data_IF_606828049635
#
_entry.id   IF_606828049635
#
_cell.length_a   1.000
_cell.length_b   1.000
_cell.length_c   1.000
_cell.angle_alpha   90.00
_cell.angle_beta   90.00
_cell.angle_gamma   90.00
#
_symmetry.space_group_name_H-M   'P 1'
#
loop_
_entity.id
_entity.type
_entity.pdbx_description
1 polymer ?
#
# COMPACT_ATOMS: atom_id res chain seq x y z
N UNK A 1 -22.53 -17.14 -6.56
CA UNK A 1 -23.76 -16.99 -7.35
C UNK A 1 -22.71 -15.45 -8.05
N UNK A 2 -21.99 -15.89 -9.31
CA UNK A 2 -21.39 -14.92 -10.65
C UNK A 2 -22.44 -14.85 -11.16
N UNK A 3 -22.96 -13.98 -11.10
CA UNK A 3 -24.09 -13.50 -11.74
C UNK A 3 -23.22 -12.70 -13.52
N UNK A 4 -24.31 -13.33 -14.37
CA UNK A 4 -23.38 -13.14 -15.90
C UNK A 4 -23.68 -11.90 -15.97
N UNK A 5 -21.82 -11.87 -16.15
CA UNK A 5 -21.00 -10.52 -16.59
C UNK A 5 -21.47 -10.40 -18.34
N UNK A 6 -22.04 -10.06 -19.28
CA UNK A 6 -22.16 -10.31 -20.50
C UNK A 6 -20.55 -10.03 -20.90
N UNK A 7 -20.54 -11.28 -21.42
CA UNK A 7 -19.39 -11.80 -22.10
C UNK A 7 -19.35 -11.49 -23.63
N UNK A 8 -18.86 -9.62 -24.01
CA UNK A 8 -18.81 -9.70 -25.23
C UNK A 8 -17.76 -10.83 -25.94
N UNK A 9 -17.87 -10.99 -27.18
CA UNK A 9 -17.49 -12.17 -27.70
C UNK A 9 -15.84 -12.42 -28.01
N UNK A 10 -15.55 -11.20 -27.84
CA UNK A 10 -13.97 -10.79 -28.14
C UNK A 10 -13.13 -10.91 -26.73
N UNK A 11 -14.07 -11.56 -25.38
CA UNK A 11 -12.93 -11.04 -24.28
C UNK A 11 -12.83 -9.74 -23.57
N UNK A 12 -13.69 -8.73 -23.88
CA UNK A 12 -14.04 -7.17 -23.97
C UNK A 12 -14.68 -6.97 -22.75
N UNK A 13 -14.40 -5.91 -21.83
CA UNK A 13 -15.73 -5.86 -20.66
C UNK A 13 -15.75 -4.12 -20.79
N UNK A 14 -16.74 -3.31 -20.08
CA UNK A 14 -16.86 -2.51 -20.18
C UNK A 14 -17.28 -2.53 -18.67
N UNK A 15 -16.98 -1.29 -17.65
CA UNK A 15 -17.06 -0.85 -15.85
C UNK A 15 -16.87 0.27 -15.88
N UNK A 16 -17.72 1.23 -15.05
CA UNK A 16 -17.27 2.31 -14.21
C UNK A 16 -16.02 2.55 -13.76
N UNK A 17 -15.43 3.38 -14.18
CA UNK A 17 -13.77 3.46 -13.51
C UNK A 17 -13.51 4.38 -12.44
N UNK A 18 -12.83 4.53 -11.17
CA UNK A 18 -11.93 5.26 -10.46
C UNK A 18 -10.89 5.35 -10.80
N UNK A 19 -10.26 6.97 -10.53
CA UNK A 19 -8.68 7.24 -10.55
C UNK A 19 -8.81 7.11 -9.25
N UNK A 20 -7.49 6.61 -8.58
CA UNK A 20 -6.88 6.51 -7.58
C UNK A 20 -5.57 7.00 -7.29
N UNK A 21 -4.95 7.27 -7.28
CA UNK A 21 -3.84 8.00 -6.90
C UNK A 21 -2.88 7.86 -5.23
N UNK A 22 -3.56 8.04 -4.77
CA UNK A 22 -2.43 7.16 -3.27
C UNK A 22 -2.15 5.84 -3.18
N UNK A 23 -3.36 4.64 -3.56
CA UNK A 23 -3.71 3.37 -3.62
C UNK A 23 -3.10 2.42 -4.92
N UNK A 24 -2.72 1.53 -4.29
CA UNK A 24 -2.35 0.36 -5.05
C UNK A 24 -3.28 -1.04 -4.71
N UNK A 25 -4.56 -1.40 -5.37
CA UNK A 25 -5.18 -2.51 -4.93
C UNK A 25 -4.58 -3.74 -5.78
N UNK A 26 -4.29 -4.81 -4.99
CA UNK A 26 -4.11 -6.05 -5.53
C UNK A 26 -5.22 -7.01 -5.79
N UNK A 27 -6.00 -8.33 -6.89
CA UNK A 27 -6.20 -9.16 -6.45
C UNK A 27 -6.27 -9.81 -4.90
N UNK A 28 -7.55 -10.79 -5.11
CA UNK A 28 -7.94 -10.95 -3.20
C UNK A 28 -8.08 -10.47 -2.34
N UNK A 29 -7.86 -8.76 -2.28
CA UNK A 29 -7.24 -8.11 -0.85
C UNK A 29 -8.69 -7.49 -0.88
N UNK A 30 -8.87 -6.73 0.33
CA UNK A 30 -10.50 -6.02 0.55
C UNK A 30 -9.48 -4.59 1.28
N UNK A 31 -9.73 -4.06 1.19
CA UNK A 31 -9.50 -2.65 1.20
C UNK A 31 -11.05 -0.90 1.20
N UNK A 32 -10.62 -0.51 2.18
CA UNK A 32 -11.55 0.34 2.84
C UNK A 32 -10.56 1.53 2.18
N UNK A 33 -11.68 1.83 1.19
CA UNK A 33 -11.37 3.34 0.68
C UNK A 33 -12.49 4.47 1.05
N UNK A 34 -12.55 5.67 1.01
CA UNK A 34 -13.61 6.92 1.51
C UNK A 34 -13.40 7.41 -0.03
N UNK A 35 -14.49 7.91 -0.84
CA UNK A 35 -14.74 8.05 -2.25
C UNK A 35 -15.27 9.49 -2.60
N UNK A 36 -14.39 10.79 -2.15
CA UNK A 36 -14.73 12.07 -1.94
C UNK A 36 -15.06 12.81 -3.43
N UNK A 37 -14.65 12.60 -4.22
CA UNK A 37 -14.82 13.21 -5.85
C UNK A 37 -15.78 12.22 -6.75
N UNK A 38 -16.43 13.46 -7.12
CA UNK A 38 -17.85 13.68 -7.32
C UNK A 38 -17.87 12.47 -8.65
N UNK A 39 -17.08 12.38 -9.51
CA UNK A 39 -16.94 11.41 -10.73
C UNK A 39 -16.84 9.98 -9.96
N UNK A 40 -15.84 10.17 -9.06
CA UNK A 40 -15.76 8.55 -8.41
C UNK A 40 -17.15 8.15 -7.40
N UNK A 41 -17.51 9.15 -7.03
CA UNK A 41 -18.82 8.67 -5.84
C UNK A 41 -19.41 8.51 -7.10
N UNK A 42 -20.09 9.02 -8.51
CA UNK A 42 -20.62 8.55 -9.48
C UNK A 42 -20.35 7.43 -10.41
N UNK A 43 -19.08 6.89 -10.30
CA UNK A 43 -19.07 5.69 -10.73
C UNK A 43 -19.58 4.11 -9.22
N UNK A 44 -19.02 4.39 -8.38
CA UNK A 44 -20.10 3.80 -7.26
C UNK A 44 -20.85 3.61 -7.44
N UNK A 45 -21.46 4.84 -7.28
CA UNK A 45 -23.25 4.55 -7.44
C UNK A 45 -23.72 3.58 -8.42
N UNK A 46 -22.76 4.02 -9.79
CA UNK A 46 -23.43 3.72 -10.69
C UNK A 46 -23.13 1.78 -11.01
N UNK A 47 -21.81 1.84 -10.00
CA UNK A 47 -21.50 0.07 -10.02
C UNK A 47 -22.57 -0.85 -8.87
N UNK A 48 -22.78 0.33 -7.86
CA UNK A 48 -24.43 -0.92 -7.31
C UNK A 48 -25.25 -0.68 -8.13
N UNK A 49 -25.56 -0.17 -9.12
CA UNK A 49 -26.80 -0.58 -9.97
C UNK A 49 -27.21 -1.38 -10.82
N UNK A 50 -25.59 -1.44 -11.53
CA UNK A 50 -25.60 -2.74 -12.02
C UNK A 50 -24.59 -3.80 -11.73
N UNK A 51 -23.84 -4.27 -11.45
CA UNK A 51 -22.90 -5.51 -11.02
C UNK A 51 -22.53 -5.54 -9.98
N UNK A 52 -21.96 -4.37 -9.03
CA UNK A 52 -20.98 -3.84 -7.89
C UNK A 52 -19.40 -3.79 -8.01
N UNK A 53 -19.33 -3.60 -9.55
CA UNK A 53 -18.22 -3.76 -10.38
C UNK A 53 -17.73 -2.38 -10.68
N UNK A 54 -15.84 -2.28 -10.37
CA UNK A 54 -15.63 -0.61 -10.64
C UNK A 54 -14.21 -1.45 -10.95
N UNK A 55 -13.60 -1.13 -11.95
CA UNK A 55 -12.17 -0.46 -11.99
C UNK A 55 -11.16 0.57 -11.67
N UNK A 56 -10.50 0.00 -10.84
CA UNK A 56 -9.20 0.96 -10.11
C UNK A 56 -8.44 0.67 -11.26
N UNK A 57 -8.37 2.47 -11.10
CA UNK A 57 -7.16 2.86 -11.97
C UNK A 57 -6.03 3.28 -11.47
N UNK A 58 -4.60 3.08 -11.47
CA UNK A 58 -3.78 3.47 -10.39
C UNK A 58 -3.03 4.70 -10.94
N UNK A 59 -4.24 5.62 -11.12
CA UNK A 59 -3.47 7.30 -12.16
C UNK A 59 -4.18 8.13 -11.30
N UNK A 60 -3.54 9.20 -11.46
CA UNK A 60 -4.48 10.92 -11.32
C UNK A 60 -5.09 10.98 -12.29
N UNK A 61 -4.64 10.72 -13.31
CA UNK A 61 -5.21 11.30 -14.68
C UNK A 61 -5.97 9.96 -15.68
N UNK A 62 -6.61 10.61 -16.21
CA UNK A 62 -7.58 9.80 -17.27
C UNK A 62 -6.90 9.58 -18.34
N UNK A 63 -5.92 10.60 -18.95
CA UNK A 63 -5.27 10.48 -20.56
C UNK A 63 -4.42 9.59 -19.95
N UNK A 64 -3.97 9.13 -18.81
CA UNK A 64 -3.01 7.45 -18.35
C UNK A 64 -3.70 6.42 -18.40
N UNK A 65 -5.09 6.31 -18.55
CA UNK A 65 -5.35 5.17 -18.02
C UNK A 65 -5.40 4.13 -19.34
N UNK A 66 -5.57 4.42 -20.70
CA UNK A 66 -5.07 3.91 -21.37
C UNK A 66 -3.80 2.62 -21.89
N UNK A 67 -4.03 1.65 -21.92
CA UNK A 67 -2.85 0.46 -21.75
C UNK A 67 -1.99 -0.05 -20.53
N UNK A 68 -3.00 0.97 -19.47
CA UNK A 68 -2.44 0.54 -18.03
C UNK A 68 -2.92 -0.49 -17.45
N UNK A 69 -2.23 -1.11 -16.65
CA UNK A 69 -2.63 -2.31 -15.46
C UNK A 69 -3.58 -1.52 -14.54
N UNK A 70 -4.47 -1.53 -14.00
CA UNK A 70 -5.50 -1.96 -13.14
C UNK A 70 -6.44 -3.40 -12.44
N UNK A 71 -6.99 -2.86 -11.54
CA UNK A 71 -7.59 -4.09 -10.83
C UNK A 71 -9.01 -4.06 -10.78
N UNK A 72 -10.22 -4.73 -11.49
CA UNK A 72 -11.36 -5.01 -11.12
C UNK A 72 -11.27 -5.16 -9.78
N UNK A 73 -12.10 -4.37 -9.06
CA UNK A 73 -12.86 -4.81 -7.62
C UNK A 73 -14.41 -4.91 -7.84
N UNK A 74 -14.31 -5.56 -6.66
CA UNK A 74 -16.12 -5.54 -6.16
C UNK A 74 -16.27 -4.82 -5.29
N UNK A 75 -17.72 -4.14 -5.27
CA UNK A 75 -17.89 -3.36 -4.32
C UNK A 75 -19.05 -4.08 -3.21
N UNK A 76 -17.89 -4.39 -2.02
CA UNK A 76 -18.96 -5.25 -0.70
C UNK A 76 -20.02 -4.60 0.13
N UNK A 77 -19.37 -3.21 0.26
CA UNK A 77 -20.02 -2.50 1.30
C UNK A 77 -19.78 -0.65 0.92
N UNK A 78 -21.20 0.02 1.18
CA UNK A 78 -20.78 1.23 0.99
C UNK A 78 -21.76 1.90 1.67
N UNK A 79 -21.49 2.62 2.91
CA UNK A 79 -22.13 3.74 3.95
C UNK A 79 -21.96 5.16 3.53
N UNK A 80 -22.83 5.93 3.73
CA UNK A 80 -22.98 7.33 4.09
C UNK A 80 -21.48 7.48 4.98
N UNK A 81 -21.03 8.46 4.95
CA UNK A 81 -20.03 8.68 6.12
C UNK A 81 -20.27 9.97 6.33
N UNK A 82 -20.26 10.98 7.43
CA UNK A 82 -20.76 12.12 7.97
C UNK A 82 -19.62 12.73 7.50
N UNK A 83 -18.39 13.18 6.89
CA UNK A 83 -17.53 13.56 6.28
C UNK A 83 -17.67 13.57 5.10
N UNK A 84 -18.64 14.38 4.33
CA UNK A 84 -18.70 14.34 2.68
C UNK A 84 -18.18 13.13 2.18
N UNK A 85 -18.85 12.12 1.43
CA UNK A 85 -18.15 10.92 1.22
C UNK A 85 -18.91 9.73 1.63
N UNK A 86 -18.42 8.76 0.33
CA UNK A 86 -18.77 7.38 0.80
C UNK A 86 -17.74 6.53 1.21
N UNK A 87 -18.20 5.78 2.55
CA UNK A 87 -16.56 4.48 3.11
C UNK A 87 -17.16 3.52 2.27
N UNK A 88 -16.15 2.93 1.61
CA UNK A 88 -16.25 1.60 0.89
C UNK A 88 -15.61 0.88 0.89
N UNK A 89 -15.99 -0.58 0.93
CA UNK A 89 -15.21 -1.55 1.04
C UNK A 89 -15.15 -2.50 -0.30
N UNK A 90 -14.15 -2.35 -0.85
CA UNK A 90 -13.71 -3.20 -1.96
C UNK A 90 -13.04 -4.39 -2.27
N UNK A 91 -13.67 -5.53 -2.68
CA UNK A 91 -12.35 -6.60 -3.16
C UNK A 91 -12.18 -6.53 -4.00
N UNK A 92 -10.57 -7.16 -4.35
CA UNK A 92 -9.49 -7.03 -5.79
C UNK A 92 -10.07 -8.23 -6.09
N UNK A 93 -10.44 -8.00 -7.52
CA UNK A 93 -10.79 -9.84 -8.51
C UNK A 93 -9.84 -9.82 -9.35
N UNK A 94 -9.87 -9.11 -9.77
CA UNK A 94 -8.63 -9.63 -11.62
C UNK A 94 -7.55 -8.33 -11.85
N UNK A 95 -6.17 -8.59 -12.39
CA UNK A 95 -5.71 -7.30 -12.77
C UNK A 95 -6.08 -7.24 -14.17
N UNK A 96 -6.74 -6.09 -14.75
CA UNK A 96 -6.88 -5.66 -16.19
C UNK A 96 -6.46 -5.00 -16.98
N UNK A 97 -6.37 -4.93 -18.38
CA UNK A 97 -5.65 -3.98 -18.80
C UNK A 97 -6.18 -2.99 -19.63
N UNK A 98 -6.89 -1.61 -19.67
CA UNK A 98 -7.44 -0.97 -19.89
C UNK A 98 -7.37 -0.33 -21.14
N UNK A 99 -8.33 -1.06 -22.19
CA UNK A 99 -8.43 -0.64 -24.06
C UNK A 99 -8.78 0.34 -24.64
N UNK A 100 -9.23 1.00 -23.65
CA UNK A 100 -9.70 2.58 -24.06
C UNK A 100 -10.53 3.09 -23.24
N UNK A 101 -10.88 4.16 -23.28
CA UNK A 101 -12.23 5.16 -21.85
C UNK A 101 -13.06 5.71 -23.18
N UNK A 102 -13.75 5.30 -22.69
CA UNK A 102 -15.43 5.52 -23.69
C UNK A 102 -16.32 6.46 -23.49
N UNK A 103 -16.30 7.06 -21.92
CA UNK A 103 -16.92 8.05 -21.50
C UNK A 103 -16.05 8.93 -19.91
N UNK A 104 -15.95 10.15 -19.88
CA UNK A 104 -15.38 10.92 -18.55
C UNK A 104 -16.61 11.23 -17.65
N UNK A 105 -17.88 12.01 -18.39
CA UNK A 105 -19.32 12.53 -17.87
C UNK A 105 -20.22 11.16 -17.79
N UNK A 106 -21.09 11.49 -16.90
CA UNK A 106 -20.76 12.41 -15.22
C UNK A 106 -19.85 10.90 -14.61
N UNK A 107 -19.34 10.08 -15.09
CA UNK A 107 -18.28 9.02 -14.13
C UNK A 107 -17.14 8.50 -15.58
N UNK A 108 -16.24 7.94 -15.11
CA UNK A 108 -15.14 7.71 -15.99
C UNK A 108 -15.86 6.15 -16.52
N UNK A 109 -16.07 5.60 -17.55
CA UNK A 109 -16.43 4.52 -18.00
C UNK A 109 -15.28 3.61 -19.09
N UNK A 110 -14.45 2.83 -18.71
CA UNK A 110 -13.36 2.16 -19.16
C UNK A 110 -14.37 0.73 -19.73
N UNK A 111 -13.20 0.39 -21.58
CA UNK A 111 -12.99 -1.26 -21.78
C UNK A 111 -11.88 -1.57 -21.68
N UNK A 112 -12.09 -2.59 -21.27
CA UNK A 112 -10.75 -4.05 -20.40
C UNK A 112 -10.79 -4.97 -20.98
N UNK A 113 -9.76 -5.36 -20.82
CA UNK A 113 -9.88 -6.83 -21.08
C UNK A 113 -9.27 -7.80 -19.58
N UNK A 114 -9.18 -8.65 -19.37
CA UNK A 114 -8.39 -9.33 -18.30
C UNK A 114 -6.68 -9.71 -18.64
N UNK A 115 -6.26 -8.93 -17.63
CA UNK A 115 -4.81 -9.14 -17.70
C UNK A 115 -4.10 -10.62 -17.51
N UNK A 116 -4.46 -11.72 -18.23
CA UNK A 116 -4.24 -12.98 -18.06
C UNK A 116 -2.39 -13.18 -17.70
N UNK A 117 -2.47 -13.85 -16.70
CA UNK A 117 -1.20 -14.58 -15.65
C UNK A 117 -0.78 -15.79 -16.23
N UNK A 118 0.36 -15.78 -16.43
CA UNK A 118 0.72 -17.22 -16.81
C UNK A 118 1.13 -17.92 -15.35
N UNK A 119 0.43 -19.14 -15.92
CA UNK A 119 0.15 -20.18 -14.61
C UNK A 119 1.06 -21.22 -14.65
N UNK A 120 2.06 -21.42 -14.92
CA UNK A 120 3.14 -22.51 -15.12
C UNK A 120 3.73 -22.51 -13.29
N UNK A 121 3.76 -22.83 -12.88
CA UNK A 121 3.77 -23.30 -11.31
C UNK A 121 5.62 -24.35 -11.58
N UNK A 122 6.44 -23.53 -11.95
CA UNK A 122 8.05 -24.11 -12.04
C UNK A 122 8.12 -24.81 -10.51
N UNK A 123 9.20 -25.69 -10.64
CA UNK A 123 10.23 -25.90 -9.37
C UNK A 123 10.96 -24.76 -8.74
N UNK A 124 11.54 -24.14 -9.23
CA UNK A 124 12.08 -22.71 -8.82
C UNK A 124 11.13 -21.86 -8.15
N UNK A 125 10.19 -21.80 -8.55
CA UNK A 125 8.50 -21.04 -8.07
C UNK A 125 8.61 -21.49 -6.47
N UNK A 126 8.81 -22.57 -6.33
CA UNK A 126 8.21 -23.26 -5.12
C UNK A 126 9.59 -22.71 -3.79
N UNK A 127 10.84 -23.02 -4.42
CA UNK A 127 12.03 -22.34 -3.75
C UNK A 127 11.84 -21.05 -3.40
N UNK A 128 11.78 -19.99 -4.03
CA UNK A 128 11.48 -18.90 -3.83
C UNK A 128 10.62 -18.45 -3.00
N UNK A 129 9.50 -19.14 -3.22
CA UNK A 129 8.13 -19.73 -1.56
C UNK A 129 8.43 -19.41 -0.60
N UNK A 130 9.61 -20.61 -0.40
CA UNK A 130 10.36 -20.81 0.56
C UNK A 130 11.34 -19.68 1.16
N UNK A 131 11.84 -18.95 0.31
CA UNK A 131 12.78 -17.97 0.72
C UNK A 131 12.11 -16.71 1.12
N UNK A 132 10.88 -16.98 0.44
CA UNK A 132 9.84 -15.53 0.88
C UNK A 132 9.31 -15.80 2.53
N UNK A 133 8.79 -17.29 2.76
CA UNK A 133 8.27 -17.64 4.03
C UNK A 133 9.10 -16.96 4.93
N UNK A 134 10.85 -17.25 4.92
CA UNK A 134 12.15 -17.54 5.31
C UNK A 134 12.09 -15.79 5.91
N UNK A 135 11.81 -14.82 4.84
CA UNK A 135 11.65 -13.56 5.25
C UNK A 135 10.59 -13.11 6.34
N UNK A 136 9.61 -13.82 5.69
CA UNK A 136 8.21 -13.46 6.82
C UNK A 136 8.96 -13.59 7.73
N UNK A 137 9.38 -14.59 8.30
CA UNK A 137 9.59 -15.11 10.06
C UNK A 137 10.86 -14.07 10.21
N UNK A 138 11.91 -13.87 9.31
CA UNK A 138 12.61 -12.44 10.14
C UNK A 138 11.91 -11.49 10.17
N UNK A 139 11.51 -10.81 8.72
CA UNK A 139 10.43 -9.71 9.57
C UNK A 139 9.67 -9.92 11.15
N UNK A 140 9.03 -11.17 11.50
CA UNK A 140 8.37 -11.11 12.88
C UNK A 140 9.16 -11.02 13.81
N UNK A 141 10.47 -11.41 13.44
CA UNK A 141 11.72 -10.88 14.20
C UNK A 141 11.85 -9.97 15.00
N UNK A 142 12.51 -9.11 13.69
CA UNK A 142 12.67 -7.51 13.96
C UNK A 142 11.23 -6.55 13.82
N UNK A 143 10.21 -7.16 13.36
CA UNK A 143 8.95 -5.77 14.15
C UNK A 143 8.11 -6.41 14.39
N UNK A 144 8.20 -5.87 15.98
CA UNK A 144 7.45 -5.88 17.07
C UNK A 144 5.76 -5.86 16.34
N UNK A 145 4.80 -6.83 17.51
CA UNK A 145 3.46 -6.56 16.63
C UNK A 145 3.18 -7.24 15.77
N UNK A 146 3.55 -7.79 14.68
CA UNK A 146 3.24 -8.14 13.91
C UNK A 146 2.11 -9.81 14.23
N UNK A 147 0.36 -9.53 13.71
CA UNK A 147 -0.10 -10.45 14.30
C UNK A 147 0.07 -11.88 13.78
N UNK A 148 0.42 -13.02 14.36
CA UNK A 148 0.88 -14.72 13.80
C UNK A 148 -0.42 -14.96 13.14
N UNK A 149 -1.97 -14.05 13.25
CA UNK A 149 -2.77 -14.68 12.64
C UNK A 149 -2.48 -14.83 10.73
N UNK A 150 -1.88 -13.48 10.55
CA UNK A 150 -1.47 -13.16 9.59
C UNK A 150 -0.07 -13.65 8.82
N UNK A 151 0.65 -13.59 9.56
CA UNK A 151 1.63 -14.94 9.47
C UNK A 151 1.30 -16.13 8.96
N UNK A 152 0.33 -16.30 10.12
CA UNK A 152 -0.21 -18.02 9.59
C UNK A 152 -0.66 -18.14 8.46
N UNK A 153 -1.71 -17.15 7.95
CA UNK A 153 -2.43 -16.83 7.01
C UNK A 153 -1.40 -17.19 5.27
N UNK A 154 -0.15 -16.05 5.61
CA UNK A 154 0.63 -15.85 4.52
C UNK A 154 1.43 -17.42 4.17
N UNK A 155 1.53 -17.72 5.21
CA UNK A 155 2.42 -19.29 5.10
C UNK A 155 1.38 -20.59 4.86
N UNK A 156 0.26 -20.42 4.38
CA UNK A 156 -0.87 -21.47 4.11
C UNK A 156 -1.01 -20.81 2.78
N UNK A 157 -0.23 -20.14 1.83
CA UNK A 157 -0.50 -19.78 0.72
C UNK A 157 0.19 -20.57 0.02
N UNK A 158 -0.53 -21.73 -1.33
CA UNK A 158 0.20 -22.83 -2.10
C UNK A 158 0.44 -21.86 -3.73
N UNK A 159 0.14 -20.68 -3.77
CA UNK A 159 0.28 -20.04 -5.56
C UNK A 159 1.43 -18.94 -5.32
N UNK A 160 2.05 -18.67 -5.48
CA UNK A 160 3.73 -17.41 -5.88
C UNK A 160 2.90 -16.30 -6.29
N UNK A 161 1.59 -16.14 -7.46
CA UNK A 161 1.22 -15.07 -7.62
C UNK A 161 0.21 -14.64 -5.61
N UNK A 162 -0.89 -15.53 -6.01
CA UNK A 162 -1.15 -14.77 -5.00
C UNK A 162 -0.61 -14.64 -3.33
N UNK A 163 0.67 -15.01 -3.29
CA UNK A 163 1.81 -14.64 -1.96
C UNK A 163 2.62 -13.64 -2.24
N UNK A 164 2.73 -13.18 -3.55
CA UNK A 164 3.29 -11.69 -3.94
C UNK A 164 2.14 -10.77 -4.43
N UNK A 165 0.80 -10.92 -4.39
CA UNK A 165 -0.10 -10.25 -3.96
C UNK A 165 -0.31 -10.22 -2.73
N UNK A 166 -0.27 -10.49 -1.88
CA UNK A 166 -0.64 -10.28 -0.18
C UNK A 166 1.01 -9.55 0.35
N UNK A 167 1.79 -10.24 0.05
CA UNK A 167 3.44 -9.56 0.30
C UNK A 167 3.06 -7.83 0.08
N UNK A 168 2.46 -7.75 -1.36
CA UNK A 168 2.54 -6.31 -1.85
C UNK A 168 1.98 -5.59 -1.45
N UNK A 169 1.23 -5.68 -0.28
CA UNK A 169 0.56 -4.76 0.81
C UNK A 169 1.32 -4.65 1.74
N UNK A 170 2.25 -4.59 1.76
CA UNK A 170 3.24 -4.89 3.16
C UNK A 170 3.53 -2.57 3.09
N UNK A 171 3.40 -2.94 4.71
CA UNK A 171 3.81 -0.62 4.72
C UNK A 171 4.80 -0.69 4.21
N UNK A 172 5.72 -1.29 4.19
CA UNK A 172 7.23 -1.00 4.11
C UNK A 172 7.81 -1.11 2.31
N UNK A 173 6.36 -1.11 1.87
CA UNK A 173 6.51 -0.84 -0.08
C UNK A 173 5.92 0.19 -0.02
N UNK A 174 6.97 1.24 -0.75
CA UNK A 174 6.96 2.25 -1.69
C UNK A 174 5.64 2.16 -2.56
N UNK A 175 4.66 3.26 -2.76
CA UNK A 175 3.37 3.09 -3.97
C UNK A 175 4.58 3.14 -5.61
N UNK A 176 5.41 3.31 -5.42
CA UNK A 176 6.02 3.31 -6.78
C UNK A 176 6.51 1.45 -7.17
N UNK A 177 7.04 1.22 -5.63
CA UNK A 177 7.32 -0.91 -6.07
C UNK A 177 5.91 -1.08 -5.84
N UNK A 178 4.98 -1.30 -4.89
CA UNK A 178 3.66 -1.86 -5.53
C UNK A 178 3.04 -1.40 -6.85
N UNK A 179 3.08 -0.31 -7.65
CA UNK A 179 2.85 -0.16 -8.93
C UNK A 179 3.40 -1.47 -10.05
N UNK A 180 4.91 -1.22 -9.93
CA UNK A 180 5.35 -1.99 -10.36
C UNK A 180 4.83 -3.83 -9.84
N UNK A 181 4.86 -3.95 -8.97
CA UNK A 181 3.95 -5.67 -8.80
C UNK A 181 3.14 -5.56 -9.46
N UNK A 182 2.27 -4.73 -9.12
CA UNK A 182 0.89 -4.41 -10.23
C UNK A 182 0.89 -4.58 -11.54
N UNK A 183 2.34 -4.12 -12.40
CA UNK A 183 2.27 -4.33 -13.47
C UNK A 183 3.05 -5.57 -14.20
N UNK A 184 3.52 -6.10 -13.29
CA UNK A 184 4.03 -7.93 -13.73
C UNK A 184 3.09 -8.59 -13.74
N UNK A 185 3.06 -9.35 -14.52
CA UNK A 185 1.60 -9.99 -15.11
C UNK A 185 2.56 -11.44 -14.49
N UNK A 186 3.93 -12.11 -14.65
CA UNK A 186 4.43 -13.13 -14.68
C UNK A 186 4.84 -13.17 -12.96
N UNK A 187 3.29 -14.18 -12.32
CA UNK A 187 4.08 -14.44 -10.81
C UNK A 187 4.59 -14.73 -10.25
N UNK A 188 5.76 -15.76 -11.17
CA UNK A 188 7.50 -16.00 -10.43
C UNK A 188 7.99 -14.41 -10.59
N UNK A 189 8.12 -13.92 -11.71
CA UNK A 189 8.79 -12.47 -11.54
C UNK A 189 8.37 -11.58 -10.62
N UNK A 190 7.28 -11.44 -10.26
CA UNK A 190 6.69 -10.79 -9.21
C UNK A 190 7.03 -11.37 -8.09
N UNK A 191 7.17 -12.65 -7.58
CA UNK A 191 7.23 -13.11 -6.53
C UNK A 191 9.22 -12.66 -6.13
N UNK A 192 9.75 -12.89 -7.30
CA UNK A 192 11.23 -12.28 -7.34
C UNK A 192 11.64 -11.43 -6.75
N UNK A 193 10.60 -10.24 -7.51
CA UNK A 193 10.64 -8.82 -6.92
C UNK A 193 10.11 -8.65 -5.84
N UNK A 194 9.37 -9.10 -5.02
CA UNK A 194 8.66 -9.41 -3.68
C UNK A 194 10.38 -9.56 -2.81
N UNK A 195 10.80 -10.97 -3.32
CA UNK A 195 11.87 -11.24 -2.41
C UNK A 195 12.62 -10.23 -2.64
N UNK A 196 13.45 -9.72 -3.35
CA UNK A 196 14.31 -8.54 -3.68
C UNK A 196 13.83 -7.47 -2.71
N UNK A 197 13.02 -7.05 -2.40
CA UNK A 197 12.17 -6.07 -1.83
C UNK A 197 12.08 -5.96 -0.60
N UNK A 198 11.89 -7.64 0.34
CA UNK A 198 11.93 -7.86 1.25
C UNK A 198 13.47 -8.18 2.10
N UNK A 199 14.48 -8.74 1.14
CA UNK A 199 15.84 -8.47 1.36
C UNK A 199 16.61 -6.64 1.58
N UNK A 200 15.89 -5.63 0.57
CA UNK A 200 16.78 -4.58 0.74
C UNK A 200 15.72 -4.39 2.13
N UNK A 201 14.13 -4.55 2.69
CA UNK A 201 13.91 -3.85 3.64
C UNK A 201 14.29 -4.60 5.13
N UNK A 202 14.73 -6.09 5.27
CA UNK A 202 15.48 -6.52 5.71
C UNK A 202 16.45 -5.84 6.08
N UNK A 203 17.28 -5.64 5.90
CA UNK A 203 18.98 -4.99 5.98
C UNK A 203 18.83 -3.59 5.66
N UNK A 204 17.74 -2.90 6.20
CA UNK A 204 17.43 -1.69 6.39
C UNK A 204 17.15 -1.49 7.71
N UNK A 205 16.10 -2.35 8.38
CA UNK A 205 15.86 -2.87 9.42
C UNK A 205 16.59 -3.16 10.44
N UNK A 206 17.72 -3.80 10.25
CA UNK A 206 19.03 -5.17 10.47
C UNK A 206 19.94 -3.43 10.73
N UNK A 207 20.23 -2.70 9.96
CA UNK A 207 20.93 -1.73 10.46
C UNK A 207 20.60 -0.78 10.72
N UNK A 208 19.34 -0.13 11.19
CA UNK A 208 18.41 0.97 12.12
C UNK A 208 18.90 0.42 13.16
N UNK A 209 18.43 -1.18 13.67
CA UNK A 209 18.49 -2.26 15.38
C UNK A 209 19.75 -1.90 15.70
N UNK A 210 21.18 -1.53 14.90
CA UNK A 210 22.41 -2.00 15.41
C UNK A 210 22.60 -0.49 15.19
N UNK A 211 21.68 0.63 15.43
CA UNK A 211 22.14 2.32 15.73
C UNK A 211 21.02 2.54 17.21
N UNK A 212 21.88 2.82 18.04
CA UNK A 212 21.29 2.49 19.13
C UNK A 212 19.89 3.76 18.94
N UNK A 213 18.87 3.26 19.41
CA UNK A 213 17.41 4.47 19.48
C UNK A 213 17.67 5.31 20.49
N UNK A 214 17.64 6.56 20.17
CA UNK A 214 17.44 8.05 20.83
C UNK A 214 16.93 7.51 22.64
N UNK A 215 16.37 6.58 22.09
CA UNK A 215 16.09 6.26 23.51
C UNK A 215 16.65 4.76 24.83
N UNK A 216 17.74 4.55 23.58
CA UNK A 216 18.67 3.47 24.58
C UNK A 216 20.08 4.14 24.46
N UNK A 217 19.87 5.89 23.77
CA UNK A 217 21.26 6.45 23.86
C UNK A 217 21.88 6.92 25.40
N UNK A 218 22.65 6.76 25.71
CA UNK A 218 23.01 6.95 27.11
C UNK A 218 23.28 8.78 27.69
N UNK A 219 23.24 9.43 26.56
CA UNK A 219 23.49 11.21 26.35
C UNK A 219 21.74 11.10 26.36
N UNK A 220 20.93 10.69 25.61
CA UNK A 220 19.73 10.77 26.09
C UNK A 220 19.10 11.01 26.79
N UNK A 221 19.17 9.82 27.52
CA UNK A 221 19.10 9.45 28.98
C UNK A 221 19.24 10.46 29.98
N UNK A 222 20.59 11.02 30.15
CA UNK A 222 21.64 11.63 30.99
C UNK A 222 21.06 13.28 30.69
N UNK A 223 20.39 13.73 29.34
CA UNK A 223 19.97 15.07 29.06
C UNK A 223 18.78 15.00 29.62
N UNK A 224 17.74 13.71 29.95
CA UNK A 224 15.97 13.69 29.94
C UNK A 224 16.16 13.74 31.42
N UNK A 225 17.27 13.24 32.40
CA UNK A 225 17.87 13.51 34.01
C UNK A 225 17.72 14.92 34.13
N UNK A 226 18.45 15.20 33.16
CA UNK A 226 19.39 16.70 33.70
C UNK A 226 17.85 17.70 32.98
N UNK A 227 17.29 17.32 32.17
CA UNK A 227 15.90 18.60 31.82
C UNK A 227 14.57 18.33 33.20
N UNK A 228 14.55 17.11 33.27
CA UNK A 228 13.24 16.96 34.54
C UNK A 228 14.10 17.89 36.07
N UNK A 229 15.22 17.59 36.12
CA UNK A 229 16.18 18.47 37.87
C UNK A 229 15.98 19.45 37.57
N UNK A 230 16.00 20.04 36.17
CA UNK A 230 16.53 21.88 35.94
C UNK A 230 14.63 22.20 36.42
N UNK A 231 13.74 21.43 36.44
CA UNK A 231 12.22 22.16 36.31
C UNK A 231 11.93 22.61 34.41
N UNK A 232 10.30 22.54 34.59
CA UNK A 232 9.81 22.66 32.90
C UNK A 232 10.42 24.01 32.24
N UNK A 233 11.14 24.78 32.72
CA UNK A 233 11.12 25.54 31.79
C UNK A 233 12.88 26.09 31.43
N UNK A 234 13.37 25.27 32.20
CA UNK A 234 15.28 25.17 31.90
C UNK A 234 15.21 23.99 30.98
N UNK A 235 14.35 22.64 31.12
CA UNK A 235 14.43 21.49 30.51
C UNK A 235 14.04 21.42 29.62
N UNK A 236 12.60 22.82 28.87
CA UNK A 236 11.87 22.25 27.86
C UNK A 236 13.45 23.16 26.91
N UNK A 237 14.19 24.01 27.50
CA UNK A 237 15.19 24.87 26.55
C UNK A 237 16.25 24.03 26.33
N UNK A 238 16.68 23.17 27.44
CA UNK A 238 17.96 21.90 26.77
C UNK A 238 17.44 21.18 26.14
N UNK A 239 15.92 20.86 25.99
CA UNK A 239 16.28 19.79 24.67
C UNK A 239 16.01 20.07 23.50
N UNK A 240 15.59 21.51 23.88
CA UNK A 240 15.50 21.99 22.33
C UNK A 240 16.66 22.36 21.66
N UNK A 241 17.70 22.80 22.55
CA UNK A 241 18.72 23.32 22.10
C UNK A 241 19.75 21.93 21.41
N UNK A 242 19.53 20.44 22.01
CA UNK A 242 19.93 19.21 21.96
C UNK A 242 19.47 19.08 20.34
N UNK A 243 17.98 19.21 20.46
CA UNK A 243 17.68 18.83 19.06
C UNK A 243 17.80 19.35 17.70
N UNK A 244 18.10 20.83 18.11
CA UNK A 244 18.74 21.78 17.68
C UNK A 244 20.23 21.75 17.23
N UNK A 245 21.06 20.85 18.01
CA UNK A 245 22.28 20.24 17.19
C UNK A 245 22.35 19.15 16.70
N UNK A 246 21.46 18.06 17.01
CA UNK A 246 21.21 16.74 16.37
C UNK A 246 20.78 17.47 14.82
N UNK A 247 20.08 17.88 14.88
CA UNK A 247 18.99 18.43 13.57
C UNK A 247 20.32 18.77 12.32
N UNK A 248 21.12 19.51 13.25
CA UNK A 248 22.30 20.19 12.68
C UNK A 248 23.01 19.12 11.98
N UNK A 249 23.62 17.87 12.94
CA UNK A 249 24.41 17.20 12.43
C UNK A 249 23.75 16.02 11.91
N UNK A 250 22.58 15.46 11.70
CA UNK A 250 21.71 14.36 11.59
C UNK A 250 20.94 14.39 10.63
N UNK A 251 20.85 15.89 9.74
CA UNK A 251 19.47 16.21 9.26
C UNK A 251 18.25 15.40 8.53
N UNK A 252 19.04 14.65 7.71
CA UNK A 252 18.12 13.87 7.24
C UNK A 252 17.64 12.23 7.55
N UNK A 253 18.36 11.81 8.97
CA UNK A 253 18.18 10.55 9.57
C UNK A 253 16.78 11.39 10.65
N UNK A 254 16.92 12.42 11.30
CA UNK A 254 16.68 12.91 12.42
C UNK A 254 14.67 12.93 11.54
N UNK A 255 15.02 13.80 10.69
CA UNK A 255 13.62 14.06 9.85
C UNK A 255 13.00 12.43 9.59
N UNK A 256 13.64 11.58 9.12
CA UNK A 256 13.14 10.19 8.74
C UNK A 256 12.58 9.65 10.02
N UNK A 257 13.19 9.98 11.02
CA UNK A 257 12.35 9.21 12.50
C UNK A 257 11.17 9.88 12.68
N UNK A 258 11.14 11.09 12.28
CA UNK A 258 10.05 11.86 13.40
C UNK A 258 8.95 12.09 12.09
N UNK A 259 9.28 11.42 11.01
CA UNK A 259 8.14 11.43 9.95
C UNK A 259 7.58 10.31 10.09
N UNK A 260 8.20 9.74 10.14
CA UNK A 260 7.96 7.77 10.65
C UNK A 260 7.19 7.89 11.93
N UNK A 261 7.26 8.53 12.68
CA UNK A 261 6.77 8.44 14.48
C UNK A 261 5.79 9.22 14.57
N UNK A 262 5.66 9.77 13.89
CA UNK A 262 4.73 11.30 14.17
C UNK A 262 4.06 11.92 12.83
N UNK A 263 4.26 11.30 11.97
CA UNK A 263 2.93 11.29 10.54
C UNK A 263 2.62 12.45 9.96
N UNK A 264 2.04 12.64 9.32
CA UNK A 264 1.61 13.83 8.38
C UNK A 264 0.93 15.00 9.43
N UNK A 265 0.72 14.79 10.98
CA UNK A 265 -0.05 15.88 11.73
C UNK A 265 1.71 16.77 11.89
N UNK A 266 2.84 16.42 12.22
CA UNK A 266 4.04 16.91 12.14
C UNK A 266 4.35 18.04 10.97
N UNK A 267 4.34 17.38 9.55
CA UNK A 267 4.58 18.22 8.60
C UNK A 267 3.94 19.21 8.70
N UNK A 268 2.37 19.05 8.36
CA UNK A 268 1.26 20.24 8.28
C UNK A 268 1.71 21.25 9.36
N UNK A 269 2.39 21.43 10.51
CA UNK A 269 2.87 22.33 11.56
C UNK A 269 3.58 23.05 11.18
N UNK A 270 4.91 22.79 10.27
CA UNK A 270 5.63 23.35 9.28
C UNK A 270 5.58 24.11 8.19
N UNK A 271 4.59 23.72 7.21
CA UNK A 271 3.90 24.08 6.08
C UNK A 271 3.26 25.95 6.70
N UNK A 272 2.47 26.07 8.08
CA UNK A 272 1.95 27.31 8.39
C UNK A 272 2.88 28.34 9.05
N UNK A 273 3.79 28.39 9.09
CA UNK A 273 4.86 29.39 9.20
C UNK A 273 6.19 29.60 7.69
#
# INVERSE_FOLDING_TARGET
MTSDFEFSIDGTYEAPAIMVDDAVVFPEMEVSMTVHEPRSAAAAAQAFREHNLVVLVPSARVDSAVGAIGTLVLLRRSEPSSIAGAQTIWKGLWRVRINGVLAEDPYVRVRFTRAEEVRDIHSESRELMKAVFAQIDEFVEVVPGIPQEIVSFLKNVDSPGKLSDLCAYSPFFTRSERLDLLRTLDPEERLKRVHGLFEKQLTALTNMSKTPTILECQTCMDLADKAFEAGPSTGAKMVREFLDQLTKEHPDELLSIIAERYGPAFMRRRALK
#
